data_IF_648139754770
#
_entry.id   IF_648139754770
#
_cell.length_a   1.000
_cell.length_b   1.000
_cell.length_c   1.000
_cell.angle_alpha   90.00
_cell.angle_beta   90.00
_cell.angle_gamma   90.00
#
_symmetry.space_group_name_H-M   'P 1'
#
loop_
_entity.id
_entity.type
_entity.pdbx_description
1 polymer ?
#
# COMPACT_ATOMS: atom_id res chain seq x y z
N UNK A 1 18.47 -17.38 -16.53
CA UNK A 1 17.67 -17.30 -15.79
C UNK A 1 17.55 -16.10 -14.31
N UNK A 2 16.57 -15.48 -14.09
CA UNK A 2 16.70 -14.19 -13.42
C UNK A 2 16.17 -15.20 -11.97
N UNK A 3 17.12 -15.19 -11.12
CA UNK A 3 16.93 -15.43 -9.92
C UNK A 3 16.19 -14.41 -8.85
N UNK A 4 14.52 -14.31 -8.96
CA UNK A 4 13.79 -14.07 -8.13
C UNK A 4 14.05 -13.27 -7.12
N UNK A 5 14.38 -12.11 -6.44
CA UNK A 5 14.44 -11.89 -5.44
C UNK A 5 13.23 -12.06 -4.35
N UNK A 6 13.20 -13.19 -4.02
CA UNK A 6 12.24 -13.41 -3.21
C UNK A 6 12.22 -12.43 -1.77
N UNK A 7 11.54 -11.49 -2.06
CA UNK A 7 10.35 -11.56 -1.24
C UNK A 7 10.63 -10.66 0.29
N UNK A 8 11.16 -9.40 0.50
CA UNK A 8 11.67 -8.61 1.43
C UNK A 8 10.78 -7.81 2.42
N UNK A 9 9.31 -8.01 1.00
CA UNK A 9 7.79 -7.51 1.73
C UNK A 9 7.13 -8.54 2.84
N UNK A 10 7.36 -10.13 1.50
CA UNK A 10 6.97 -11.19 2.69
C UNK A 10 7.80 -11.85 3.71
N UNK A 11 8.66 -11.52 3.47
CA UNK A 11 9.77 -11.56 5.02
C UNK A 11 9.01 -10.75 5.87
N UNK A 12 9.31 -9.44 5.69
CA UNK A 12 8.94 -8.40 6.50
C UNK A 12 7.30 -8.79 6.95
N UNK A 13 5.72 -9.22 6.32
CA UNK A 13 4.56 -9.98 6.49
C UNK A 13 4.58 -10.97 7.12
N UNK A 14 5.94 -11.87 7.00
CA UNK A 14 6.21 -13.12 7.98
C UNK A 14 6.75 -12.75 9.58
N UNK A 15 7.47 -12.28 9.42
CA UNK A 15 8.27 -11.51 10.69
C UNK A 15 6.98 -10.89 11.80
N UNK A 16 6.41 -9.74 11.29
CA UNK A 16 5.29 -9.51 11.89
C UNK A 16 4.43 -10.49 12.17
N UNK A 17 3.65 -11.18 11.59
CA UNK A 17 2.85 -11.99 11.58
C UNK A 17 3.58 -13.57 13.39
N UNK A 18 4.68 -13.82 12.82
CA UNK A 18 5.34 -14.36 13.96
C UNK A 18 4.93 -13.86 15.43
N UNK A 19 5.49 -12.26 15.52
CA UNK A 19 5.60 -11.19 16.40
C UNK A 19 3.60 -11.17 16.85
N UNK A 20 2.86 -11.65 16.15
CA UNK A 20 1.38 -10.76 16.55
C UNK A 20 0.86 -9.56 16.44
N UNK A 21 2.12 -9.33 15.47
CA UNK A 21 1.83 -7.87 15.35
C UNK A 21 1.12 -7.03 13.82
N UNK A 22 0.16 -5.98 13.90
CA UNK A 22 -0.54 -5.32 12.89
C UNK A 22 0.78 -4.81 12.00
N UNK A 23 0.94 -5.27 10.58
CA UNK A 23 1.96 -4.84 9.66
C UNK A 23 2.40 -3.88 9.60
N UNK A 24 1.67 -2.47 9.86
CA UNK A 24 2.05 -1.13 9.61
C UNK A 24 2.52 -0.27 10.73
N UNK A 25 1.81 -0.83 11.76
CA UNK A 25 1.92 -0.09 13.22
C UNK A 25 2.17 -0.70 14.33
N UNK A 26 3.16 -0.30 15.51
CA UNK A 26 2.94 -1.22 16.60
C UNK A 26 2.33 -0.54 17.65
N UNK A 27 1.71 -1.38 18.47
CA UNK A 27 0.37 -1.10 19.78
C UNK A 27 1.03 0.00 20.68
N UNK A 28 2.52 -1.20 20.97
CA UNK A 28 3.31 -0.94 22.17
C UNK A 28 3.73 0.40 22.31
N UNK A 29 3.73 1.08 21.12
CA UNK A 29 4.55 2.36 20.48
C UNK A 29 3.36 3.66 20.46
N UNK A 30 1.60 2.87 20.55
CA UNK A 30 0.84 4.03 20.91
C UNK A 30 1.21 4.81 22.51
N UNK A 31 0.98 6.47 21.79
CA UNK A 31 1.23 7.54 23.38
C UNK A 31 -0.05 7.28 23.88
N UNK A 32 -1.01 6.30 24.56
CA UNK A 32 -2.59 6.55 25.03
C UNK A 32 -3.26 7.66 24.26
N UNK A 33 -3.73 7.06 23.02
CA UNK A 33 -4.32 7.89 21.97
C UNK A 33 -5.78 7.70 22.12
N UNK A 34 -6.77 8.59 22.37
CA UNK A 34 -8.49 8.19 22.71
C UNK A 34 -8.82 7.35 21.46
N UNK A 35 -9.64 6.41 21.61
CA UNK A 35 -10.25 5.18 20.95
C UNK A 35 -10.66 5.80 19.49
N UNK A 36 -11.15 7.11 19.28
CA UNK A 36 -11.55 7.74 18.31
C UNK A 36 -10.59 8.36 17.64
N UNK A 37 -9.46 8.12 17.58
CA UNK A 37 -7.87 8.22 16.96
C UNK A 37 -7.05 7.71 16.50
N UNK A 38 -7.39 6.19 16.31
CA UNK A 38 -6.58 4.90 16.40
C UNK A 38 -5.55 5.04 15.84
N UNK A 39 -4.19 4.11 15.91
CA UNK A 39 -2.85 4.66 15.23
C UNK A 39 -2.53 3.56 14.06
N UNK A 40 -3.29 2.67 13.62
CA UNK A 40 -3.64 2.77 12.09
C UNK A 40 -4.26 4.02 11.21
N UNK A 41 -5.46 4.79 11.40
CA UNK A 41 -6.18 6.41 10.79
C UNK A 41 -4.24 6.96 11.05
N UNK A 42 -4.23 7.80 12.27
CA UNK A 42 -3.04 8.64 12.16
C UNK A 42 -1.37 7.74 11.12
N UNK A 43 -1.45 6.59 11.52
CA UNK A 43 -0.40 6.13 10.55
C UNK A 43 -0.66 6.27 8.85
N UNK A 44 -2.13 5.89 8.19
CA UNK A 44 -2.70 6.54 7.23
C UNK A 44 -2.32 7.83 6.69
N UNK A 45 -2.77 8.80 7.84
CA UNK A 45 -3.10 10.33 7.31
C UNK A 45 -1.60 10.46 7.04
N UNK A 46 -0.54 10.24 8.12
CA UNK A 46 0.90 10.54 7.89
C UNK A 46 1.84 10.28 6.04
N UNK A 47 0.90 8.65 6.40
CA UNK A 47 1.65 8.44 4.47
C UNK A 47 0.29 9.00 3.41
N UNK A 48 -0.70 9.52 3.64
CA UNK A 48 -1.14 10.69 2.61
C UNK A 48 -0.36 12.22 2.72
N UNK A 49 -0.08 12.91 3.78
CA UNK A 49 0.87 13.86 4.04
C UNK A 49 2.13 13.68 3.19
N UNK A 50 3.08 12.90 3.72
CA UNK A 50 4.08 12.33 2.76
C UNK A 50 3.69 12.27 1.19
N UNK A 51 2.69 11.31 0.96
CA UNK A 51 2.74 11.26 -0.59
C UNK A 51 2.56 12.70 -1.22
N UNK A 52 1.23 13.74 -0.49
CA UNK A 52 0.80 15.21 -0.91
C UNK A 52 2.29 16.06 -1.12
N UNK A 53 3.20 16.17 0.44
CA UNK A 53 4.00 17.25 0.56
C UNK A 53 5.49 16.77 0.16
N UNK A 54 5.99 15.35 0.32
CA UNK A 54 7.24 14.50 0.41
C UNK A 54 7.16 14.45 -1.29
N UNK A 55 6.61 13.62 -1.91
CA UNK A 55 6.02 13.62 -3.40
C UNK A 55 5.75 14.64 -4.10
N UNK A 56 5.05 15.78 -3.61
CA UNK A 56 4.33 16.83 -4.30
C UNK A 56 3.23 16.06 -5.13
N UNK A 57 2.44 15.52 -5.06
CA UNK A 57 1.42 15.03 -5.59
C UNK A 57 0.39 16.03 -5.46
N UNK A 58 0.04 16.71 -5.93
CA UNK A 58 -1.47 17.69 -6.20
C UNK A 58 -2.57 17.19 -7.12
N UNK A 59 -3.59 18.16 -6.71
CA UNK A 59 -4.94 18.11 -7.20
C UNK A 59 -5.50 16.36 -7.92
N UNK A 60 -4.61 15.64 -7.63
CA UNK A 60 -5.00 13.85 -7.33
C UNK A 60 -5.61 13.33 -5.94
N UNK A 61 -6.28 12.27 -6.21
CA UNK A 61 -6.67 11.87 -5.31
C UNK A 61 -5.61 10.30 -5.48
N UNK A 62 -4.84 10.17 -5.21
CA UNK A 62 -3.50 9.25 -5.53
C UNK A 62 -3.76 7.37 -5.51
N UNK A 63 -4.59 7.06 -4.54
CA UNK A 63 -5.51 5.95 -4.38
C UNK A 63 -6.45 6.02 -6.06
N UNK A 64 -7.19 6.59 -5.87
CA UNK A 64 -7.90 6.39 -7.20
C UNK A 64 -7.20 7.04 -8.74
N UNK A 65 -6.01 7.49 -8.76
CA UNK A 65 -5.74 7.87 -10.07
C UNK A 65 -4.75 6.69 -10.25
N UNK A 66 -4.65 5.88 -9.41
CA UNK A 66 -3.92 4.22 -9.78
C UNK A 66 -5.13 3.58 -10.81
N UNK A 67 -6.18 3.38 -9.58
CA UNK A 67 -7.22 2.72 -10.17
C UNK A 67 -7.91 2.78 -11.50
N UNK A 68 -7.67 4.45 -12.03
CA UNK A 68 -8.22 5.01 -12.82
C UNK A 68 -7.20 4.80 -13.71
N UNK A 69 -5.76 4.83 -13.86
CA UNK A 69 -4.75 4.38 -15.16
C UNK A 69 -4.55 2.87 -15.03
N UNK A 70 -4.70 1.88 -14.11
CA UNK A 70 -5.09 0.16 -14.25
C UNK A 70 -6.56 0.31 -14.79
N UNK A 71 -7.54 0.80 -15.07
CA UNK A 71 -8.45 0.31 -15.92
C UNK A 71 -8.67 1.27 -17.52
N UNK A 72 -7.57 2.13 -17.56
CA UNK A 72 -7.56 2.88 -18.58
C UNK A 72 -6.64 1.88 -19.81
N UNK A 73 -5.61 1.42 -19.29
CA UNK A 73 -4.49 0.47 -19.40
C UNK A 73 -4.59 -1.06 -19.73
N UNK A 74 -5.84 -1.94 -18.76
CA UNK A 74 -6.18 -2.58 -18.75
C UNK A 74 -7.44 -2.88 -19.90
N UNK A 75 -8.15 -1.63 -20.53
CA UNK A 75 -8.80 -1.58 -21.51
C UNK A 75 -7.86 -1.26 -22.69
N UNK A 76 -6.64 -0.61 -23.13
CA UNK A 76 -5.85 -1.11 -24.28
C UNK A 76 -5.42 -2.17 -24.44
N UNK A 77 -4.81 -2.69 -23.62
CA UNK A 77 -4.11 -4.13 -23.36
C UNK A 77 -5.24 -5.05 -23.42
N UNK A 78 -6.39 -4.89 -24.31
CA UNK A 78 -8.00 -5.86 -24.40
C UNK A 78 -7.32 -6.75 -22.93
N UNK A 79 -7.95 -6.62 -21.68
CA UNK A 79 -8.05 -7.26 -20.99
C UNK A 79 -9.13 -7.36 -20.49
N UNK A 80 -9.85 -8.82 -20.50
CA UNK A 80 -11.24 -9.14 -19.99
C UNK A 80 -11.87 -8.29 -19.32
N UNK A 81 -12.91 -7.79 -19.65
CA UNK A 81 -13.51 -6.66 -18.48
C UNK A 81 -14.62 -7.19 -17.54
N UNK A 82 -14.75 -8.65 -17.25
CA UNK A 82 -14.87 -9.10 -16.32
C UNK A 82 -14.33 -9.33 -15.46
N UNK A 83 -13.01 -10.05 -15.99
CA UNK A 83 -12.05 -10.16 -14.72
C UNK A 83 -11.25 -8.91 -14.72
N UNK A 84 -11.21 -7.99 -15.11
CA UNK A 84 -10.43 -6.58 -14.49
C UNK A 84 -11.37 -6.70 -13.53
N UNK A 85 -12.99 -6.46 -13.22
CA UNK A 85 -13.51 -6.38 -12.39
C UNK A 85 -13.61 -7.15 -11.46
N UNK A 86 -13.22 -8.19 -11.53
CA UNK A 86 -12.61 -9.03 -9.96
C UNK A 86 -11.47 -8.47 -9.51
N UNK A 87 -10.21 -8.21 -10.45
CA UNK A 87 -9.34 -7.57 -9.87
C UNK A 87 -8.91 -6.39 -8.92
N UNK A 88 -9.97 -5.38 -9.45
CA UNK A 88 -10.53 -3.80 -8.85
C UNK A 88 -11.25 -4.23 -7.94
N UNK A 89 -12.10 -5.06 -8.02
CA UNK A 89 -13.39 -5.81 -6.81
C UNK A 89 -14.67 -4.61 -7.58
N UNK A 90 -14.59 -4.67 -8.56
CA UNK A 90 -15.59 -3.51 -9.27
C UNK A 90 -16.80 -4.74 -9.44
N UNK A 91 -18.21 -4.28 -9.12
CA UNK A 91 -18.86 -4.61 -9.88
C UNK A 91 -19.87 -3.60 -11.08
N UNK A 92 -19.99 -4.79 -11.80
CA UNK A 92 -20.79 -3.40 -12.77
C UNK A 92 -21.93 -2.49 -12.37
N UNK A 93 -22.39 -1.60 -13.25
CA UNK A 93 -23.82 -0.82 -12.91
C UNK A 93 -24.71 -1.58 -13.79
N UNK A 94 -25.77 -2.14 -12.92
CA UNK A 94 -26.77 -2.96 -13.86
C UNK A 94 -26.45 -4.27 -13.88
N UNK A 95 -25.15 -4.94 -13.09
CA UNK A 95 -25.15 -6.50 -12.73
C UNK A 95 -26.55 -7.26 -12.57
N UNK A 96 -26.73 -8.28 -12.84
CA UNK A 96 -27.73 -9.39 -12.43
C UNK A 96 -26.79 -10.52 -12.13
N UNK A 97 -27.55 -11.45 -11.50
CA UNK A 97 -27.05 -12.87 -11.17
C UNK A 97 -26.24 -13.71 -12.06
N UNK A 98 -27.01 -13.30 -13.13
CA UNK A 98 -25.49 -14.01 -14.56
C UNK A 98 -23.88 -13.60 -13.99
N UNK A 99 -23.60 -12.26 -13.29
CA UNK A 99 -22.33 -11.63 -13.31
C UNK A 99 -22.06 -12.60 -11.56
N UNK A 100 -22.74 -13.27 -11.02
CA UNK A 100 -22.17 -13.87 -9.55
C UNK A 100 -22.08 -15.52 -10.15
N UNK A 101 -22.15 -15.98 -11.53
CA UNK A 101 -21.64 -17.41 -11.74
C UNK A 101 -20.47 -17.61 -12.12
N UNK A 102 -20.00 -18.50 -11.77
CA UNK A 102 -18.34 -18.91 -11.91
C UNK A 102 -17.23 -18.27 -11.11
N UNK A 103 -16.47 -18.88 -10.78
CA UNK A 103 -15.44 -18.79 -10.28
C UNK A 103 -14.48 -17.84 -10.10
N UNK A 104 -13.60 -17.16 -9.58
CA UNK A 104 -12.42 -15.73 -9.57
C UNK A 104 -11.12 -16.40 -9.15
N UNK A 105 -10.98 -17.71 -10.23
CA UNK A 105 -9.31 -18.19 -10.02
C UNK A 105 -8.85 -16.80 -9.74
N UNK A 106 -7.48 -17.00 -8.78
CA UNK A 106 -6.23 -16.13 -9.37
C UNK A 106 -5.42 -16.57 -10.56
N UNK A 107 -5.33 -17.93 -11.24
CA UNK A 107 -4.95 -18.15 -12.06
C UNK A 107 -5.46 -17.21 -13.51
N UNK A 108 -6.45 -17.12 -13.91
CA UNK A 108 -7.36 -16.26 -14.60
C UNK A 108 -7.01 -14.48 -14.67
N UNK A 109 -7.23 -14.51 -13.37
CA UNK A 109 -6.66 -13.04 -12.97
C UNK A 109 -4.66 -12.42 -13.26
N UNK A 110 -4.35 -13.68 -12.62
CA UNK A 110 -2.86 -13.79 -13.00
C UNK A 110 -2.93 -13.45 -14.77
N UNK A 111 -3.17 -14.52 -15.43
CA UNK A 111 -2.85 -14.15 -16.63
C UNK A 111 -3.31 -12.83 -17.27
N UNK A 112 -4.23 -12.50 -16.81
CA UNK A 112 -4.82 -11.34 -17.04
C UNK A 112 -4.06 -9.70 -17.31
N UNK A 113 -3.37 -9.75 -15.89
CA UNK A 113 -2.34 -8.92 -15.17
C UNK A 113 -1.17 -8.94 -16.17
N UNK A 114 -0.61 -10.34 -16.36
CA UNK A 114 0.62 -10.03 -17.02
C UNK A 114 0.82 -9.38 -18.59
N UNK A 115 -0.95 -9.17 -19.10
CA UNK A 115 -1.13 -8.50 -20.30
C UNK A 115 -0.50 -6.54 -20.09
N UNK A 116 -0.50 -6.91 -18.55
CA UNK A 116 -0.48 -4.54 -17.79
C UNK A 116 0.71 -4.61 -18.22
N UNK A 117 1.30 -3.78 -19.19
CA UNK A 117 2.92 -3.14 -18.81
C UNK A 117 3.67 -3.09 -17.72
N UNK A 118 4.45 -3.15 -17.73
CA UNK A 118 5.31 -3.45 -16.36
C UNK A 118 5.93 -1.78 -16.74
N UNK A 119 6.00 -1.27 -15.30
CA UNK A 119 6.46 0.34 -15.25
C UNK A 119 8.28 0.00 -14.85
N UNK A 120 8.91 0.73 -16.63
CA UNK A 120 9.93 0.83 -16.20
C UNK A 120 10.28 1.91 -15.48
N UNK A 121 10.56 1.23 -14.14
CA UNK A 121 11.36 2.83 -12.98
C UNK A 121 13.14 2.18 -12.73
N UNK A 122 13.82 3.21 -13.11
CA UNK A 122 15.44 2.84 -13.35
C UNK A 122 15.59 2.41 -11.68
N UNK A 123 14.53 3.03 -10.83
CA UNK A 123 15.29 3.06 -9.34
C UNK A 123 15.26 1.67 -9.18
N UNK A 124 14.50 0.88 -9.38
CA UNK A 124 14.53 -0.85 -9.15
C UNK A 124 15.53 -2.18 -9.13
N UNK A 125 16.33 -0.73 -10.71
CA UNK A 125 17.39 -1.95 -10.88
C UNK A 125 18.66 -1.36 -9.62
N UNK A 126 18.94 -0.55 -9.07
CA UNK A 126 19.24 0.00 -8.51
C UNK A 126 19.32 -0.99 -7.16
N UNK A 127 20.41 -1.05 -6.07
CA UNK A 127 20.33 -1.71 -4.75
C UNK A 127 19.60 -0.90 -3.99
N UNK A 128 18.46 -1.32 -3.11
CA UNK A 128 18.02 -0.25 -2.27
C UNK A 128 18.94 0.65 -1.61
N UNK A 129 18.65 1.69 -1.25
CA UNK A 129 19.77 2.73 -0.55
C UNK A 129 19.83 1.98 1.31
N UNK A 130 20.59 2.10 1.99
CA UNK A 130 20.68 1.32 2.94
C UNK A 130 19.43 2.35 3.82
N UNK A 131 18.83 1.39 4.41
CA UNK A 131 17.59 2.10 5.76
C UNK A 131 18.58 2.78 6.57
N UNK A 132 18.63 4.02 5.92
CA UNK A 132 19.08 5.15 7.19
C UNK A 132 18.00 5.42 8.64
N UNK A 133 17.67 4.36 9.59
CA UNK A 133 16.88 4.81 10.66
C UNK A 133 17.36 5.77 11.46
N UNK A 134 16.89 7.08 11.05
CA UNK A 134 16.70 8.28 11.79
C UNK A 134 16.37 8.04 13.44
N UNK A 135 17.11 7.09 14.33
CA UNK A 135 16.54 7.03 15.44
C UNK A 135 16.59 8.30 16.41
N UNK A 136 15.43 8.85 17.07
CA UNK A 136 15.39 9.97 17.75
C UNK A 136 16.90 9.69 18.89
N UNK A 137 17.28 10.77 19.53
CA UNK A 137 18.42 10.65 20.74
C UNK A 137 17.56 10.49 22.00
N UNK A 138 18.00 10.05 22.92
CA UNK A 138 17.35 10.61 24.09
C UNK A 138 16.96 11.30 24.84
N UNK A 139 17.93 12.70 24.24
CA UNK A 139 17.73 14.04 24.25
C UNK A 139 16.90 14.47 23.69
N UNK A 140 16.73 14.05 22.58
CA UNK A 140 15.33 14.72 21.66
C UNK A 140 13.88 14.31 22.45
N UNK A 141 14.02 13.10 23.30
CA UNK A 141 12.61 12.35 23.26
C UNK A 141 12.57 12.96 25.01
N UNK A 142 13.33 13.28 25.46
CA UNK A 142 13.11 14.30 26.98
C UNK A 142 12.63 15.46 26.76
N UNK A 143 13.40 16.45 25.34
CA UNK A 143 13.15 17.50 25.45
C UNK A 143 11.77 17.79 24.99
N UNK A 144 11.04 16.64 24.07
CA UNK A 144 9.51 16.43 24.00
C UNK A 144 8.99 16.31 24.53
N UNK A 145 9.22 15.83 25.95
CA UNK A 145 8.42 15.18 26.75
C UNK A 145 8.49 16.55 28.06
N UNK A 146 9.34 17.65 27.97
CA UNK A 146 9.70 18.50 28.64
C UNK A 146 8.75 19.57 28.10
N UNK A 147 9.04 19.63 26.86
CA UNK A 147 7.84 20.62 26.20
C UNK A 147 6.57 20.27 25.94
N UNK A 148 6.12 18.84 26.10
CA UNK A 148 4.68 18.25 26.65
C UNK A 148 4.03 18.74 28.23
N UNK A 149 4.81 18.74 29.11
CA UNK A 149 4.62 19.09 30.23
C UNK A 149 4.31 20.77 30.66
N UNK A 150 5.05 21.41 29.96
CA UNK A 150 4.72 23.18 29.89
C UNK A 150 3.52 23.91 29.68
N UNK A 151 2.65 22.75 28.37
CA UNK A 151 1.80 22.68 28.03
C UNK A 151 0.60 22.15 28.21
#
# INVERSE_FOLDING_TARGET
>A
MLEQQGGAFLDYVEARRKLGKPLFYDPARGRGGKVANPQYKKTAERVADWIRVGLKIKNVQPNHAWRHLFKSIARHVKMDREVEGFITGHRPKGSNAGHDYGDRWAATMSAEIEKYPRFDIPELKKPPAPHRVRRRTRAQIAADEAAKAVA
#
